data_IF_928553363977
#
_entry.id   IF_928553363977
#
_cell.length_a   1.000
_cell.length_b   1.000
_cell.length_c   1.000
_cell.angle_alpha   90.00
_cell.angle_beta   90.00
_cell.angle_gamma   90.00
#
_symmetry.space_group_name_H-M   'P 1'
#
loop_
_entity.id
_entity.type
_entity.pdbx_description
1 polymer ?
#
# COMPACT_ATOMS: atom_id res chain seq x y z
N UNK A 1 -32.96 48.68 1.47
CA UNK A 1 -32.05 48.41 2.09
C UNK A 1 -31.96 47.10 3.01
N UNK A 2 -32.65 46.42 3.22
CA UNK A 2 -32.83 45.45 4.21
C UNK A 2 -33.04 43.76 3.44
N UNK A 3 -33.21 44.32 1.83
CA UNK A 3 -33.00 42.19 0.99
C UNK A 3 -31.33 42.32 1.33
N UNK A 4 -30.98 43.35 1.12
CA UNK A 4 -29.21 42.51 1.06
C UNK A 4 -28.24 42.09 2.25
N UNK A 5 -29.43 42.39 3.58
CA UNK A 5 -28.99 41.64 4.71
C UNK A 5 -29.20 40.43 5.14
N UNK A 6 -29.46 39.72 3.73
CA UNK A 6 -30.02 38.16 3.78
C UNK A 6 -28.99 37.07 2.91
N UNK A 7 -27.71 37.91 2.26
CA UNK A 7 -26.74 37.21 1.42
C UNK A 7 -25.31 37.53 2.27
N UNK A 8 -25.45 37.29 3.59
CA UNK A 8 -24.08 36.44 4.22
C UNK A 8 -24.25 35.57 3.90
N UNK A 9 -23.43 35.08 2.81
CA UNK A 9 -22.78 34.09 2.05
C UNK A 9 -21.43 33.58 3.42
N UNK A 10 -22.33 32.37 3.83
CA UNK A 10 -21.81 31.83 4.83
C UNK A 10 -20.40 31.09 3.70
N UNK A 11 -19.32 32.08 3.55
CA UNK A 11 -17.95 31.58 3.75
C UNK A 11 -17.52 30.69 5.01
N UNK A 12 -17.77 29.32 4.77
CA UNK A 12 -17.09 28.64 5.39
C UNK A 12 -15.37 28.76 5.71
N UNK A 13 -15.14 29.24 6.79
CA UNK A 13 -13.58 29.25 7.02
C UNK A 13 -13.38 28.08 7.28
N UNK A 14 -12.81 27.78 6.13
CA UNK A 14 -12.12 26.38 6.51
C UNK A 14 -10.17 26.92 7.15
N UNK A 15 -10.27 27.24 8.28
CA UNK A 15 -9.27 27.17 9.33
C UNK A 15 -7.93 26.58 9.07
N UNK A 16 -8.44 25.56 8.08
CA UNK A 16 -6.71 24.20 8.01
C UNK A 16 -6.55 23.89 6.32
N UNK A 17 -5.87 23.24 6.09
CA UNK A 17 -5.21 22.48 4.84
C UNK A 17 -6.48 21.19 4.64
N UNK A 18 -7.57 21.63 4.31
CA UNK A 18 -8.85 20.81 3.49
C UNK A 18 -8.94 20.78 1.63
N UNK A 19 -9.49 19.16 1.51
CA UNK A 19 -9.83 19.19 0.52
C UNK A 19 -11.14 19.96 -0.18
N UNK A 20 -10.79 20.80 -1.38
CA UNK A 20 -11.31 21.27 -2.21
C UNK A 20 -12.67 20.81 -2.25
N UNK A 21 -13.91 21.43 -1.90
CA UNK A 21 -15.02 20.68 -2.01
C UNK A 21 -15.81 21.09 -3.18
N UNK A 22 -15.83 22.64 -3.99
CA UNK A 22 -16.16 22.54 -5.43
C UNK A 22 -16.18 21.27 -6.04
N UNK A 23 -17.29 20.82 -6.87
CA UNK A 23 -17.78 19.61 -7.52
C UNK A 23 -15.97 19.80 -9.01
N UNK A 24 -15.69 20.82 -9.37
CA UNK A 24 -14.86 20.52 -10.67
C UNK A 24 -13.26 20.34 -10.09
N UNK A 25 -13.09 20.31 -8.82
CA UNK A 25 -11.66 19.94 -8.13
C UNK A 25 -11.76 18.59 -7.44
N UNK A 26 -13.19 17.76 -7.23
CA UNK A 26 -13.49 16.52 -6.85
C UNK A 26 -13.25 15.60 -7.74
N UNK A 27 -12.15 14.75 -7.29
CA UNK A 27 -11.93 13.09 -7.99
C UNK A 27 -13.46 12.22 -8.38
N UNK A 28 -13.46 12.53 -9.52
CA UNK A 28 -15.26 11.30 -9.71
C UNK A 28 -15.33 10.10 -9.02
N UNK A 29 -16.13 9.97 -8.26
CA UNK A 29 -16.53 8.87 -7.64
C UNK A 29 -16.26 7.31 -8.69
N UNK A 30 -15.50 6.52 -8.61
CA UNK A 30 -14.96 5.66 -9.74
C UNK A 30 -16.33 4.26 -9.70
N UNK A 31 -17.10 4.08 -10.75
CA UNK A 31 -18.16 3.04 -10.40
C UNK A 31 -17.82 1.53 -10.09
N UNK A 32 -16.34 1.40 -9.77
CA UNK A 32 -15.54 -0.28 -9.14
C UNK A 32 -14.16 0.83 -9.02
N UNK A 33 -13.54 -0.56 -8.15
CA UNK A 33 -11.97 -0.38 -7.84
C UNK A 33 -10.86 -0.23 -8.94
N UNK A 34 -10.07 -0.15 -9.57
CA UNK A 34 -9.10 -0.53 -10.49
C UNK A 34 -9.43 -2.39 -10.44
N UNK A 35 -8.81 -2.98 -11.37
CA UNK A 35 -8.66 -4.33 -11.34
C UNK A 35 -7.41 -4.80 -10.47
N UNK A 36 -8.02 -5.79 -9.67
CA UNK A 36 -6.76 -6.19 -9.05
C UNK A 36 -5.22 -6.69 -9.50
N UNK A 37 -4.43 -6.45 -9.00
CA UNK A 37 -2.92 -6.69 -9.52
C UNK A 37 -2.82 -8.21 -9.76
N UNK A 38 -2.27 -7.93 -11.35
CA UNK A 38 -2.31 -10.07 -11.84
C UNK A 38 -1.05 -10.39 -10.97
N UNK A 39 -1.29 -11.63 -10.45
CA UNK A 39 0.11 -12.36 -10.11
C UNK A 39 0.85 -12.94 -11.24
N UNK A 40 2.36 -12.44 -10.96
CA UNK A 40 3.16 -12.89 -12.43
C UNK A 40 3.00 -14.35 -12.09
N UNK A 41 2.61 -15.52 -13.28
CA UNK A 41 2.48 -16.47 -13.31
C UNK A 41 4.43 -16.90 -12.64
N UNK A 42 3.86 -17.85 -11.57
CA UNK A 42 5.28 -18.63 -10.95
C UNK A 42 5.61 -19.59 -12.64
N UNK A 43 7.20 -19.65 -13.07
CA UNK A 43 7.89 -19.84 -14.14
C UNK A 43 7.72 -20.98 -14.52
N UNK A 44 6.25 -21.28 -15.37
CA UNK A 44 5.74 -22.23 -16.01
C UNK A 44 6.62 -22.14 -17.42
N UNK A 45 8.13 -23.05 -18.13
CA UNK A 45 8.74 -22.89 -19.19
C UNK A 45 9.26 -21.86 -19.55
N UNK A 46 10.47 -21.22 -18.22
CA UNK A 46 11.26 -20.76 -18.37
C UNK A 46 12.25 -20.96 -17.69
N UNK A 47 13.14 -21.00 -17.99
CA UNK A 47 14.64 -21.44 -17.18
C UNK A 47 14.14 -21.00 -15.44
N UNK A 48 14.31 -21.40 -14.43
CA UNK A 48 14.12 -21.21 -13.29
C UNK A 48 15.07 -20.10 -12.78
N UNK A 49 14.64 -18.73 -12.40
CA UNK A 49 15.65 -17.70 -12.00
C UNK A 49 17.08 -18.04 -11.07
N UNK A 50 18.16 -17.92 -11.96
CA UNK A 50 19.00 -18.45 -11.14
C UNK A 50 19.89 -17.65 -9.86
N UNK A 51 20.70 -18.16 -9.09
CA UNK A 51 21.19 -17.51 -8.29
C UNK A 51 21.64 -16.15 -8.54
N UNK A 52 21.97 -15.17 -7.63
CA UNK A 52 22.43 -13.87 -8.34
C UNK A 52 23.90 -14.57 -8.74
N UNK A 53 24.85 -14.13 -9.54
CA UNK A 53 25.95 -14.31 -10.11
C UNK A 53 27.29 -13.97 -8.69
N UNK A 54 27.02 -13.38 -7.73
CA UNK A 54 27.62 -13.61 -6.55
C UNK A 54 27.12 -14.28 -4.85
N UNK A 55 26.22 -15.16 -5.29
CA UNK A 55 25.59 -15.96 -4.46
C UNK A 55 23.97 -14.63 -3.98
N UNK A 56 23.47 -15.08 -2.91
CA UNK A 56 22.97 -14.25 -2.26
C UNK A 56 23.55 -13.99 -1.09
N UNK A 57 23.08 -13.00 0.04
CA UNK A 57 23.83 -12.38 0.93
C UNK A 57 23.81 -13.97 1.88
N UNK A 58 25.60 -14.06 2.17
CA UNK A 58 25.22 -15.62 3.67
C UNK A 58 26.26 -15.31 4.04
N UNK A 59 26.32 -14.44 5.05
CA UNK A 59 27.27 -13.76 6.87
C UNK A 59 27.15 -15.04 7.39
N UNK A 60 28.09 -15.46 7.73
CA UNK A 60 28.50 -16.79 8.60
C UNK A 60 27.75 -17.06 9.94
N UNK A 61 26.74 -15.72 10.46
CA UNK A 61 25.87 -15.82 11.08
C UNK A 61 24.40 -15.85 11.18
N UNK A 62 24.26 -16.10 9.86
CA UNK A 62 23.04 -17.21 9.36
C UNK A 62 23.09 -18.67 9.50
N UNK A 63 24.02 -19.14 9.44
CA UNK A 63 24.38 -20.59 9.53
C UNK A 63 23.39 -21.18 11.42
N UNK A 64 23.93 -19.70 12.31
CA UNK A 64 23.50 -19.86 13.26
C UNK A 64 22.58 -19.68 13.99
N UNK A 65 21.32 -19.38 13.47
CA UNK A 65 20.20 -19.07 13.27
C UNK A 65 19.59 -20.76 12.75
N UNK A 66 20.45 -21.30 12.56
CA UNK A 66 19.76 -22.83 11.37
C UNK A 66 20.67 -23.78 12.82
N UNK A 67 21.49 -23.45 13.33
CA UNK A 67 22.19 -24.75 14.18
C UNK A 67 21.97 -24.55 15.23
N UNK A 68 20.66 -24.09 15.64
CA UNK A 68 19.69 -24.07 16.58
C UNK A 68 18.98 -25.45 16.25
N UNK A 69 18.77 -26.10 17.18
CA UNK A 69 18.24 -27.68 17.06
C UNK A 69 16.74 -27.33 16.89
N UNK A 70 16.21 -27.84 16.71
CA UNK A 70 14.45 -27.94 16.58
C UNK A 70 14.02 -28.29 17.52
N UNK A 71 13.71 -27.61 18.94
CA UNK A 71 13.22 -27.79 19.85
C UNK A 71 11.69 -28.74 19.56
N UNK A 72 12.04 -30.38 19.58
CA UNK A 72 11.00 -30.88 19.68
C UNK A 72 10.50 -30.68 21.12
N UNK A 73 9.44 -30.07 21.53
CA UNK A 73 8.84 -31.25 22.46
C UNK A 73 7.69 -30.89 22.28
N UNK A 74 7.14 -31.83 21.36
CA UNK A 74 5.62 -32.77 21.85
C UNK A 74 6.02 -34.07 22.87
N UNK A 75 5.54 -33.06 24.10
CA UNK A 75 5.36 -34.93 25.48
C UNK A 75 3.80 -35.09 24.82
N UNK A 76 3.45 -36.21 24.59
CA UNK A 76 1.85 -36.58 24.73
C UNK A 76 1.28 -36.39 25.75
#
# INVERSE_FOLDING_TARGET
MVMNMMMMEIKEENDGCCTPKRSEFRIPESVAPPPAPKKKAYWVGKKKPQPPKNGYFNPPELELLFAVTPTRQALD
#
